data_IF_026438042559
#
_entry.id   IF_026438042559
#
_cell.length_a   1.000
_cell.length_b   1.000
_cell.length_c   1.000
_cell.angle_alpha   90.00
_cell.angle_beta   90.00
_cell.angle_gamma   90.00
#
_symmetry.space_group_name_H-M   'P 1'
#
loop_
_entity.id
_entity.type
_entity.pdbx_description
1 polymer ?
#
# COMPACT_ATOMS: atom_id res chain seq x y z
N UNK A 1 -4.47 5.04 3.30
CA UNK A 1 -5.74 4.53 2.86
C UNK A 1 -6.32 5.22 1.72
N UNK A 2 -6.94 4.59 1.15
CA UNK A 2 -7.89 5.65 -0.17
C UNK A 2 -9.11 4.61 0.04
N UNK A 3 -9.99 5.98 0.06
CA UNK A 3 -11.57 5.48 -0.21
C UNK A 3 -12.42 5.91 -1.00
N UNK A 4 -13.10 5.59 -1.47
CA UNK A 4 -14.32 6.02 -2.30
C UNK A 4 -15.60 7.01 -1.76
N UNK A 5 -16.03 8.53 -2.14
CA UNK A 5 -16.17 9.16 -1.79
C UNK A 5 -18.01 8.81 -2.41
N UNK A 6 -18.89 9.21 -1.85
CA UNK A 6 -20.71 8.75 -2.28
C UNK A 6 -20.82 9.50 -4.13
N UNK A 7 -19.83 10.57 -4.38
CA UNK A 7 -20.16 11.08 -5.77
C UNK A 7 -19.07 10.55 -6.74
N UNK A 8 -18.18 9.41 -6.16
CA UNK A 8 -17.64 8.61 -7.14
C UNK A 8 -15.87 8.92 -7.05
N UNK A 9 -15.72 10.03 -6.06
CA UNK A 9 -13.91 10.61 -6.34
C UNK A 9 -13.36 10.16 -5.18
N UNK A 10 -12.65 10.30 -5.05
CA UNK A 10 -11.72 9.59 -4.66
C UNK A 10 -10.74 10.07 -3.08
N UNK A 11 -10.71 9.79 -2.24
CA UNK A 11 -10.13 10.44 -1.13
C UNK A 11 -8.94 9.65 -0.25
N UNK A 12 -8.18 10.08 0.47
CA UNK A 12 -7.19 9.35 1.42
C UNK A 12 -7.13 10.00 2.41
N UNK A 13 -6.73 9.11 3.67
CA UNK A 13 -6.17 9.45 5.05
C UNK A 13 -4.84 10.31 5.35
N UNK A 14 -4.76 10.63 5.84
CA UNK A 14 -3.60 11.53 6.35
C UNK A 14 -2.03 10.39 6.80
N UNK A 15 -1.07 10.54 6.07
CA UNK A 15 -0.13 8.97 6.55
C UNK A 15 0.16 9.28 7.85
N UNK A 16 0.80 8.41 8.14
CA UNK A 16 1.76 7.82 9.35
C UNK A 16 3.15 7.73 9.51
N UNK A 17 3.74 8.01 10.26
CA UNK A 17 5.27 7.77 10.35
C UNK A 17 4.88 6.01 10.66
N UNK A 18 5.82 5.48 9.88
CA UNK A 18 6.53 3.98 10.24
C UNK A 18 7.66 3.79 11.03
N UNK A 19 8.33 2.54 11.34
CA UNK A 19 9.33 2.07 11.27
C UNK A 19 10.14 2.19 10.17
N UNK A 20 11.81 1.98 10.68
CA UNK A 20 12.64 1.44 9.77
C UNK A 20 12.18 0.55 8.70
N UNK A 21 11.53 -0.35 8.93
CA UNK A 21 11.19 -1.52 7.96
C UNK A 21 9.63 -1.98 8.04
N UNK A 22 8.74 -1.06 9.03
CA UNK A 22 7.37 -1.45 8.69
C UNK A 22 6.32 0.17 9.21
N UNK A 23 5.11 -0.17 8.84
CA UNK A 23 3.95 0.32 9.14
C UNK A 23 3.14 -0.41 9.23
N UNK A 24 1.58 0.00 9.80
CA UNK A 24 0.43 -0.69 10.14
C UNK A 24 -0.58 0.21 9.77
N UNK A 25 -0.78 0.07 7.80
CA UNK A 25 -2.21 0.83 7.40
C UNK A 25 -3.32 1.31 8.15
N UNK A 26 -4.34 0.29 8.94
CA UNK A 26 -5.20 0.71 9.36
C UNK A 26 -4.92 1.25 10.40
N UNK A 27 -3.20 1.65 11.25
CA UNK A 27 -3.41 2.48 12.52
C UNK A 27 -3.75 4.48 11.53
N UNK A 28 -3.73 4.10 10.00
CA UNK A 28 -4.70 6.16 9.72
C UNK A 28 -6.13 5.50 8.87
N UNK A 29 -7.01 5.56 9.83
CA UNK A 29 -8.25 4.55 9.12
C UNK A 29 -9.13 5.51 8.78
N UNK A 30 -9.87 5.20 7.75
CA UNK A 30 -10.64 6.14 6.76
C UNK A 30 -11.97 6.65 8.00
N UNK A 31 -12.49 7.56 7.32
CA UNK A 31 -14.05 7.43 7.85
C UNK A 31 -14.44 6.77 8.57
N UNK A 32 -15.95 6.04 9.29
CA UNK A 32 -16.13 5.18 9.40
C UNK A 32 -17.24 5.34 8.90
N UNK A 33 -17.42 3.72 8.50
CA UNK A 33 -18.32 3.34 7.06
C UNK A 33 -17.75 3.83 5.33
N UNK A 34 -16.50 4.07 5.51
CA UNK A 34 -15.98 4.63 4.00
C UNK A 34 -15.61 3.35 3.16
N UNK A 35 -15.81 3.40 2.06
CA UNK A 35 -15.61 2.01 1.03
C UNK A 35 -14.02 2.37 0.79
N UNK A 36 -13.71 1.47 1.03
CA UNK A 36 -11.73 1.78 1.13
C UNK A 36 -11.56 0.46 0.05
N UNK A 37 -10.68 1.01 -0.89
CA UNK A 37 -10.67 0.39 -1.88
C UNK A 37 -8.97 -0.13 -2.13
N UNK A 38 -8.19 0.66 -1.82
CA UNK A 38 -6.82 0.79 -1.50
C UNK A 38 -6.12 1.28 0.14
N UNK A 39 -4.79 0.95 -0.44
CA UNK A 39 -3.83 1.35 0.53
C UNK A 39 -2.59 1.76 -0.22
N UNK A 40 -1.96 2.74 0.76
CA UNK A 40 -0.98 3.31 -0.08
C UNK A 40 0.27 3.12 0.63
N UNK A 41 2.01 3.06 0.52
CA UNK A 41 2.55 3.69 1.49
C UNK A 41 3.65 3.68 0.75
N UNK A 42 4.92 4.17 1.07
CA UNK A 42 6.26 4.32 0.73
C UNK A 42 7.52 3.86 1.43
N UNK A 43 8.66 2.89 0.50
CA UNK A 43 9.30 2.88 0.75
C UNK A 43 10.38 3.64 1.55
N UNK A 44 11.22 3.64 2.36
CA UNK A 44 12.34 4.49 3.12
C UNK A 44 13.65 4.36 2.31
N UNK A 45 15.21 4.93 2.53
CA UNK A 45 16.17 4.93 1.75
C UNK A 45 16.88 3.47 1.54
N UNK A 46 17.48 3.60 0.57
CA UNK A 46 17.77 2.33 -0.02
C UNK A 46 18.89 1.29 1.56
N UNK A 47 18.46 0.53 1.66
CA UNK A 47 18.97 -0.88 2.57
C UNK A 47 19.01 -1.80 2.32
N UNK A 48 20.56 -2.38 1.97
CA UNK A 48 21.37 -2.96 1.03
C UNK A 48 20.63 -4.70 1.58
N UNK A 49 19.92 -4.64 3.08
CA UNK A 49 19.09 -5.84 3.84
C UNK A 49 18.21 -6.25 2.98
N UNK A 50 17.71 -5.19 2.19
CA UNK A 50 15.75 -5.69 1.68
C UNK A 50 15.97 -4.81 0.35
N UNK A 51 15.00 -5.69 -1.05
CA UNK A 51 14.98 -4.82 -2.13
C UNK A 51 13.87 -3.86 -2.02
N UNK A 52 14.33 -2.70 -2.00
CA UNK A 52 13.33 -1.62 -1.59
C UNK A 52 12.18 -0.80 -2.49
N UNK A 53 12.02 -1.61 -4.09
CA UNK A 53 11.93 -1.22 -5.00
C UNK A 53 10.38 -1.78 -5.29
N UNK A 54 10.21 -3.53 -4.73
CA UNK A 54 8.99 -4.16 -5.11
C UNK A 54 8.48 -4.33 -3.63
N UNK A 55 6.92 -4.45 -4.08
CA UNK A 55 6.15 -4.97 -2.69
C UNK A 55 6.62 -6.29 -2.19
N UNK A 56 6.76 -6.20 -1.41
CA UNK A 56 7.26 -7.17 0.10
C UNK A 56 6.29 -8.56 -0.16
N UNK A 57 6.07 -9.71 -0.26
CA UNK A 57 5.32 -11.13 -0.66
C UNK A 57 6.45 -11.90 0.50
N UNK A 58 6.04 -11.71 1.42
CA UNK A 58 7.00 -12.45 2.63
C UNK A 58 6.37 -13.93 2.52
N UNK A 59 7.67 -15.34 2.81
CA UNK A 59 7.03 -16.63 2.60
C UNK A 59 6.29 -16.57 3.97
N UNK A 60 6.44 -15.68 5.27
CA UNK A 60 5.32 -15.57 6.44
C UNK A 60 3.91 -15.55 6.35
N UNK A 61 3.55 -15.23 5.05
CA UNK A 61 1.90 -14.51 4.86
C UNK A 61 1.79 -13.20 5.61
N UNK A 62 3.25 -12.35 5.69
CA UNK A 62 3.08 -11.12 6.00
C UNK A 62 3.83 -9.65 4.72
N UNK A 63 3.76 -8.75 4.61
CA UNK A 63 3.95 -7.49 4.12
C UNK A 63 3.15 -7.32 3.21
N UNK A 64 2.95 -6.34 2.02
CA UNK A 64 2.41 -6.09 1.10
C UNK A 64 1.25 -6.57 0.78
N UNK A 65 1.60 -7.64 -0.36
CA UNK A 65 0.50 -8.52 -0.65
C UNK A 65 -0.16 -9.27 0.05
N UNK A 66 0.35 -9.80 1.15
CA UNK A 66 -0.32 -10.94 1.37
C UNK A 66 -1.44 -9.71 2.90
N UNK A 67 -1.23 -8.79 3.30
CA UNK A 67 -2.09 -7.74 3.77
C UNK A 67 -3.17 -7.04 2.79
N UNK A 68 -2.55 -6.81 1.46
CA UNK A 68 -3.71 -6.69 0.34
C UNK A 68 -4.53 -7.48 0.29
N UNK A 69 -4.32 -9.06 0.03
CA UNK A 69 -5.22 -10.23 -0.46
C UNK A 69 -6.25 -10.27 1.16
N UNK A 70 -5.52 -10.10 2.19
CA UNK A 70 -6.42 -10.31 3.33
C UNK A 70 -7.08 -8.89 3.80
N UNK A 71 -7.08 -7.73 2.83
CA UNK A 71 -7.78 -7.26 3.35
C UNK A 71 -8.78 -6.91 2.11
N UNK A 72 -8.90 -7.67 0.60
CA UNK A 72 -9.37 -7.13 -0.17
C UNK A 72 -9.15 -5.77 -0.61
N UNK A 73 -8.05 -5.26 -0.61
CA UNK A 73 -7.82 -3.68 -1.14
C UNK A 73 -6.44 -4.16 -2.49
N UNK A 74 -6.67 -3.15 -2.92
CA UNK A 74 -5.46 -2.81 -4.07
C UNK A 74 -4.42 -1.80 -2.80
N UNK A 75 -2.78 -2.07 -3.33
CA UNK A 75 -1.90 -1.29 -3.48
C UNK A 75 -1.33 -0.33 -4.09
N UNK A 76 -0.66 0.78 -3.18
CA UNK A 76 0.52 1.59 -4.29
C UNK A 76 1.33 1.79 -3.17
N UNK A 77 2.67 1.49 -4.45
CA UNK A 77 3.98 1.94 -3.49
C UNK A 77 4.83 2.87 -4.38
N UNK A 78 5.32 3.74 -3.33
CA UNK A 78 6.31 4.39 -4.21
C UNK A 78 7.57 4.11 -3.65
N UNK A 79 8.59 4.38 -4.44
CA UNK A 79 10.15 3.49 -4.25
C UNK A 79 11.09 4.71 -4.22
N UNK A 80 12.36 4.21 -3.38
CA UNK A 80 13.48 5.30 -3.32
C UNK A 80 13.87 5.91 -4.72
N UNK A 81 13.79 5.02 -5.58
CA UNK A 81 14.25 5.41 -7.42
C UNK A 81 12.88 6.36 -7.84
N UNK A 82 11.94 6.72 -6.97
CA UNK A 82 10.80 7.43 -7.50
C UNK A 82 10.28 6.98 -8.02
N UNK A 83 9.99 5.79 -8.36
CA UNK A 83 8.55 4.82 -8.97
C UNK A 83 7.55 4.51 -8.49
N UNK A 84 6.26 4.53 -9.09
CA UNK A 84 4.83 4.46 -8.57
C UNK A 84 4.60 3.30 -9.11
N UNK A 85 3.86 2.40 -8.38
CA UNK A 85 3.94 0.75 -8.35
C UNK A 85 2.18 0.85 -8.23
N UNK A 86 1.14 -0.11 -8.81
CA UNK A 86 -0.07 -0.48 -8.54
C UNK A 86 -0.26 -1.91 -8.38
N UNK A 87 -0.55 -2.42 -6.86
CA UNK A 87 -0.83 -3.90 -6.99
C UNK A 87 -2.14 -4.00 -7.43
N UNK A 88 -2.81 -4.51 -7.96
CA UNK A 88 -4.12 -5.55 -8.48
C UNK A 88 -4.54 -6.50 -7.52
N UNK A 89 -5.43 -6.61 -6.27
CA UNK A 89 -5.33 -7.61 -5.85
C UNK A 89 -6.40 -9.32 -6.39
N UNK A 90 -7.14 -8.47 -7.30
CA UNK A 90 -7.94 -9.72 -7.65
C UNK A 90 -7.37 -10.46 -8.26
N UNK A 91 -6.65 -10.01 -9.59
CA UNK A 91 -5.94 -10.30 -10.59
C UNK A 91 -4.28 -10.81 -9.87
N UNK A 92 -4.07 -10.41 -9.09
CA UNK A 92 -2.59 -10.37 -8.59
C UNK A 92 -1.17 -9.82 -9.41
N UNK A 93 -1.49 -9.10 -10.05
CA UNK A 93 -0.29 -7.85 -10.92
C UNK A 93 -0.29 -6.73 -10.14
N UNK A 94 1.09 -6.68 -10.68
CA UNK A 94 2.13 -5.36 -10.22
C UNK A 94 2.17 -4.67 -11.41
N UNK A 95 1.88 -3.28 -11.94
CA UNK A 95 2.03 -2.66 -13.05
C UNK A 95 2.68 -1.64 -12.39
N UNK A 96 3.66 -1.18 -13.36
CA UNK A 96 4.61 0.39 -12.70
C UNK A 96 3.69 1.72 -13.73
N UNK A 97 3.33 2.80 -12.89
CA UNK A 97 2.82 3.95 -13.15
C UNK A 97 3.40 4.72 -13.78
N UNK A 98 4.67 4.92 -13.11
CA UNK A 98 5.93 6.02 -13.60
C UNK A 98 7.09 5.36 -13.22
#
# INVERSE_FOLDING_TARGET
MIYENSDGSYSFTGPIAGDNESMQPLNAPAPNGANVTAYYHTHGAYDPKYDNEIFSDTYDGRGDIPFAKSHEMDGYLATPSGKIKYYNYVNDTITRLQ
#
